data_IF_964647301692
#
_entry.id   IF_964647301692
#
_cell.length_a   1.000
_cell.length_b   1.000
_cell.length_c   1.000
_cell.angle_alpha   90.00
_cell.angle_beta   90.00
_cell.angle_gamma   90.00
#
_symmetry.space_group_name_H-M   'P 1'
#
loop_
_entity.id
_entity.type
_entity.pdbx_description
1 polymer ?
#
# COMPACT_ATOMS: atom_id res chain seq x y z
N UNK A 1 -9.38 12.61 12.22
CA UNK A 1 -8.20 11.70 11.28
C UNK A 1 -7.23 11.43 11.89
N UNK A 2 -6.73 11.66 13.50
CA UNK A 2 -5.58 10.88 14.28
C UNK A 2 -6.64 9.79 14.43
N UNK A 3 -7.64 10.01 15.23
CA UNK A 3 -8.34 8.21 15.22
C UNK A 3 -8.29 6.90 14.17
N UNK A 4 -8.18 7.63 12.85
CA UNK A 4 -8.05 6.46 11.97
C UNK A 4 -6.92 6.14 12.00
N UNK A 5 -6.06 6.83 12.39
CA UNK A 5 -4.04 6.44 12.01
C UNK A 5 -3.90 5.83 13.33
N UNK A 6 -4.32 5.89 14.49
CA UNK A 6 -4.00 5.07 15.48
C UNK A 6 -5.60 3.64 14.73
N UNK A 7 -6.04 3.35 14.64
CA UNK A 7 -6.51 2.58 14.37
C UNK A 7 -6.36 1.78 12.73
N UNK A 8 -5.51 2.42 12.41
CA UNK A 8 -4.54 1.45 11.18
C UNK A 8 -3.32 1.25 12.02
N UNK A 9 -3.23 1.32 12.78
CA UNK A 9 -1.53 0.99 13.78
C UNK A 9 -1.75 -0.16 14.46
N UNK A 10 -3.06 -0.47 15.07
CA UNK A 10 -3.68 -1.28 15.62
C UNK A 10 -3.87 -2.38 14.81
N UNK A 11 -4.39 -2.42 13.83
CA UNK A 11 -4.97 -3.03 12.51
C UNK A 11 -3.44 -3.97 12.41
N UNK A 12 -2.22 -2.95 12.18
CA UNK A 12 -1.19 -4.09 11.85
C UNK A 12 -0.42 -5.15 12.88
N UNK A 13 -0.85 -4.53 14.40
CA UNK A 13 -0.83 -5.01 15.26
C UNK A 13 -1.03 -6.89 15.74
N UNK A 14 -2.32 -6.16 15.05
CA UNK A 14 -3.74 -7.28 15.30
C UNK A 14 -3.20 -8.28 13.40
N UNK A 15 -2.75 -7.67 12.89
CA UNK A 15 -2.33 -8.05 11.68
C UNK A 15 -3.76 -8.37 10.45
N UNK A 16 -4.64 -7.43 10.56
CA UNK A 16 -6.04 -7.20 10.33
C UNK A 16 -6.28 -6.14 9.64
N UNK A 17 -5.08 -5.67 8.96
CA UNK A 17 -5.15 -4.54 8.10
C UNK A 17 -5.03 -5.33 6.59
N UNK A 18 -5.89 -4.60 5.95
CA UNK A 18 -6.10 -4.71 4.27
C UNK A 18 -5.99 -3.70 3.60
N UNK A 19 -5.52 -3.74 2.37
CA UNK A 19 -5.47 -3.07 1.23
C UNK A 19 -6.70 -1.60 1.16
N UNK A 20 -7.54 -2.21 1.59
CA UNK A 20 -8.86 -1.62 1.11
C UNK A 20 -8.65 -0.52 2.51
N UNK A 21 -8.51 -0.79 3.65
CA UNK A 21 -8.21 0.16 4.79
C UNK A 21 -7.35 1.23 4.44
N UNK A 22 -6.07 1.07 3.50
CA UNK A 22 -5.04 2.09 3.38
C UNK A 22 -5.93 3.04 2.13
N UNK A 23 -6.25 1.89 1.49
CA UNK A 23 -6.83 3.16 0.15
C UNK A 23 -7.49 4.02 0.60
N UNK A 24 -8.83 3.86 1.20
CA UNK A 24 -10.05 4.40 1.73
C UNK A 24 -8.98 5.74 2.69
N UNK A 25 -7.89 5.31 3.20
CA UNK A 25 -7.25 6.28 4.04
C UNK A 25 -6.58 7.48 3.28
N UNK A 26 -6.03 6.84 2.45
CA UNK A 26 -5.43 7.74 1.29
C UNK A 26 -6.22 8.64 0.55
N UNK A 27 -7.16 8.06 0.15
CA UNK A 27 -8.59 8.73 -0.58
C UNK A 27 -8.79 10.30 0.18
N UNK A 28 -9.31 9.63 1.63
CA UNK A 28 -9.24 11.03 2.50
C UNK A 28 -7.91 11.87 2.87
N UNK A 29 -7.26 11.71 2.75
CA UNK A 29 -5.88 12.22 2.65
C UNK A 29 -5.70 13.33 1.34
N UNK A 30 -5.92 12.61 -0.02
CA UNK A 30 -6.01 13.65 -1.18
C UNK A 30 -6.77 14.70 -1.16
N UNK A 31 -8.32 13.67 -0.34
CA UNK A 31 -8.91 15.09 -0.50
C UNK A 31 -8.91 16.23 0.57
N UNK A 32 -8.41 16.13 1.28
CA UNK A 32 -8.16 16.32 2.66
C UNK A 32 -7.08 17.89 2.01
N UNK A 33 -6.33 16.98 1.34
CA UNK A 33 -5.09 17.94 0.80
C UNK A 33 -5.94 19.19 -0.24
N UNK A 34 -6.61 18.75 -1.14
CA UNK A 34 -7.32 19.32 -2.50
C UNK A 34 -8.19 20.64 -1.81
N UNK A 35 -8.34 20.41 -0.39
CA UNK A 35 -9.61 21.16 0.22
C UNK A 35 -8.66 21.91 1.38
N UNK A 36 -7.47 21.98 1.28
CA UNK A 36 -6.43 22.65 1.59
C UNK A 36 -6.54 22.49 3.18
N UNK A 37 -7.08 21.35 3.79
CA UNK A 37 -7.39 21.26 5.79
C UNK A 37 -5.62 21.09 6.38
N UNK A 38 -5.83 21.70 7.22
CA UNK A 38 -4.40 22.43 7.73
C UNK A 38 -4.29 21.00 8.30
N UNK A 39 -4.80 19.93 8.78
CA UNK A 39 -4.02 18.46 9.33
C UNK A 39 -3.20 18.03 8.09
N UNK A 40 -3.46 18.30 7.07
CA UNK A 40 -3.02 17.56 5.77
C UNK A 40 -1.74 18.52 5.24
N UNK A 41 -1.62 19.38 5.55
CA UNK A 41 -0.67 20.24 4.79
C UNK A 41 0.37 19.73 4.75
N UNK A 42 0.49 19.24 6.04
CA UNK A 42 1.83 18.42 7.21
C UNK A 42 2.49 17.38 6.66
N UNK A 43 1.20 16.90 6.05
CA UNK A 43 1.57 15.17 4.89
C UNK A 43 2.14 15.56 4.13
N UNK A 44 3.47 15.14 3.68
CA UNK A 44 3.88 14.68 2.38
C UNK A 44 3.29 14.26 1.58
N UNK A 45 3.27 14.47 0.32
CA UNK A 45 2.49 13.56 -1.03
C UNK A 45 2.82 12.68 -1.18
N UNK A 46 4.63 12.07 -0.89
CA UNK A 46 5.79 11.36 -1.00
C UNK A 46 4.77 10.15 -0.18
N UNK A 47 4.51 10.49 1.64
CA UNK A 47 3.93 9.69 2.37
C UNK A 47 2.72 8.73 1.67
N UNK A 48 1.76 9.68 0.54
CA UNK A 48 0.46 9.21 0.56
C UNK A 48 0.66 8.28 -0.79
N UNK A 49 1.97 8.26 -1.55
CA UNK A 49 2.52 7.58 -3.02
C UNK A 49 2.95 6.42 -2.64
N UNK A 50 3.44 6.26 -0.85
CA UNK A 50 4.10 5.21 -0.58
C UNK A 50 3.12 4.01 0.38
N UNK A 51 2.14 5.01 0.70
CA UNK A 51 0.83 4.38 1.58
C UNK A 51 -0.17 3.44 0.24
N UNK A 52 0.01 3.94 -0.74
CA UNK A 52 -0.48 3.54 -2.28
C UNK A 52 -0.18 2.53 -2.94
N UNK A 53 0.81 2.29 -3.16
CA UNK A 53 2.17 1.55 -3.02
C UNK A 53 1.85 -0.10 -2.03
N UNK A 54 1.82 0.08 -0.85
CA UNK A 54 1.65 -0.75 -0.21
C UNK A 54 0.23 -0.92 -0.16
N UNK A 55 -0.62 -0.44 -0.16
CA UNK A 55 -1.83 -1.01 -0.07
C UNK A 55 -1.89 -2.03 -1.35
N UNK A 56 -1.36 -1.68 -2.41
CA UNK A 56 -1.15 -2.38 -3.95
C UNK A 56 -0.79 -3.46 -3.83
N UNK A 57 0.89 -3.76 -3.06
CA UNK A 57 1.11 -4.66 -2.36
C UNK A 57 0.41 -5.70 -1.72
N UNK A 58 -0.72 -4.85 -0.73
CA UNK A 58 -1.67 -5.97 0.23
C UNK A 58 -2.64 -6.65 -0.78
N UNK A 59 -3.12 -6.03 -1.24
CA UNK A 59 -4.40 -6.53 -2.66
C UNK A 59 -3.55 -7.81 -3.12
N UNK A 60 -2.19 -7.31 -3.60
CA UNK A 60 -1.59 -8.40 -4.25
C UNK A 60 -1.80 -9.66 -3.69
N UNK A 61 -1.34 -9.68 -2.34
CA UNK A 61 -1.29 -10.53 -1.34
C UNK A 61 -2.92 -11.21 -1.23
N UNK A 62 -3.69 -10.83 -1.20
CA UNK A 62 -5.30 -10.81 -0.79
C UNK A 62 -5.66 -11.39 -1.89
N UNK A 63 -5.34 -10.98 -3.00
CA UNK A 63 -6.02 -11.86 -3.99
C UNK A 63 -4.94 -13.45 -4.44
N UNK A 64 -4.13 -13.38 -4.34
CA UNK A 64 -3.60 -14.44 -4.17
C UNK A 64 -3.57 -15.33 -2.95
N UNK A 65 -3.81 -15.28 -1.96
CA UNK A 65 -4.58 -15.85 -0.99
C UNK A 65 -6.09 -16.34 -1.35
N UNK A 66 -7.28 -15.93 -2.09
CA UNK A 66 -8.57 -16.23 -2.66
C UNK A 66 -8.82 -16.89 -3.03
N UNK A 67 -7.81 -17.66 -3.78
CA UNK A 67 -7.24 -19.02 -4.84
C UNK A 67 -8.69 -19.32 -5.59
N UNK A 68 -8.76 -19.30 -6.96
CA UNK A 68 -8.85 -20.44 -8.19
C UNK A 68 -8.63 -19.28 -9.35
N UNK A 69 -7.69 -20.13 -10.47
CA UNK A 69 -7.37 -19.84 -11.27
C UNK A 69 -6.41 -19.01 -11.66
N UNK A 70 -5.44 -19.13 -12.52
CA UNK A 70 -4.01 -18.33 -12.57
C UNK A 70 -3.87 -16.92 -13.67
N UNK A 71 -5.41 -16.77 -13.88
CA UNK A 71 -5.97 -15.63 -14.31
C UNK A 71 -5.61 -14.31 -13.66
N UNK A 72 -5.85 -14.55 -11.93
CA UNK A 72 -5.87 -12.96 -11.41
C UNK A 72 -4.94 -13.26 -10.13
N UNK A 73 -3.96 -13.30 -10.66
CA UNK A 73 -2.02 -12.69 -10.09
C UNK A 73 -1.81 -11.43 -10.83
N UNK A 74 -3.06 -10.64 -11.84
CA UNK A 74 -2.65 -9.26 -11.89
C UNK A 74 -3.71 -8.63 -11.11
N UNK A 75 -2.88 -7.45 -10.96
CA UNK A 75 -4.03 -6.63 -9.90
C UNK A 75 -2.87 -5.00 -10.80
N UNK A 76 -4.29 -4.44 -11.51
CA UNK A 76 -4.15 -3.03 -11.77
C UNK A 76 -3.52 -2.31 -11.06
N UNK A 77 -2.49 -1.31 -11.14
CA UNK A 77 -1.97 -0.16 -10.37
C UNK A 77 -2.69 0.79 -11.16
N UNK A 78 -3.13 0.89 -12.01
CA UNK A 78 -3.45 2.33 -13.39
C UNK A 78 -4.73 3.22 -12.49
N UNK A 79 -5.49 2.53 -11.32
CA UNK A 79 -6.36 3.45 -10.59
C UNK A 79 -6.12 3.55 -9.17
N UNK A 80 -4.99 3.49 -8.80
CA UNK A 80 -4.52 3.82 -7.21
C UNK A 80 -3.24 3.99 -7.56
N UNK A 81 -2.72 3.93 -8.52
CA UNK A 81 -1.00 4.51 -8.55
C UNK A 81 -0.73 5.47 -9.44
N UNK A 82 -0.13 6.65 -9.20
CA UNK A 82 0.00 8.00 -10.07
C UNK A 82 1.71 7.63 -10.97
N UNK A 83 2.88 7.71 -9.88
CA UNK A 83 3.85 7.23 -10.52
C UNK A 83 4.05 5.76 -10.42
N UNK A 84 4.59 5.35 -11.77
CA UNK A 84 4.98 4.01 -12.19
C UNK A 84 6.23 3.90 -11.77
N UNK A 85 7.16 4.55 -12.08
CA UNK A 85 8.16 4.37 -11.49
C UNK A 85 8.52 4.19 -9.85
N UNK A 86 7.59 4.46 -9.53
CA UNK A 86 7.78 4.64 -7.67
C UNK A 86 7.79 3.00 -7.64
N UNK A 87 6.06 2.24 -8.38
CA UNK A 87 5.85 1.16 -7.94
C UNK A 87 7.00 0.11 -8.59
N UNK A 88 7.80 0.47 -9.79
CA UNK A 88 8.32 -0.26 -9.86
C UNK A 88 9.62 -0.24 -9.39
N UNK A 89 10.28 0.69 -8.84
CA UNK A 89 11.54 0.65 -7.81
C UNK A 89 11.19 -0.46 -6.69
N UNK A 90 9.59 0.02 -6.14
CA UNK A 90 9.38 -1.12 -5.21
C UNK A 90 9.33 -2.40 -5.16
N UNK A 91 8.85 -2.88 -6.46
CA UNK A 91 8.21 -4.31 -7.02
C UNK A 91 10.04 -4.68 -7.25
N UNK A 92 10.69 -4.24 -7.97
CA UNK A 92 12.21 -5.09 -8.06
C UNK A 92 13.38 -4.59 -6.58
N UNK A 93 12.71 -4.08 -5.50
CA UNK A 93 13.59 -4.08 -3.83
C UNK A 93 12.91 -5.66 -3.91
N UNK A 94 11.70 -5.68 -3.97
CA UNK A 94 11.00 -7.03 -3.23
C UNK A 94 11.51 -7.95 -4.23
N UNK A 95 11.97 -8.32 -5.27
CA UNK A 95 12.37 -8.95 -6.20
C UNK A 95 13.76 -9.26 -5.51
N UNK A 96 14.77 -7.90 -5.52
CA UNK A 96 16.13 -8.71 -5.08
C UNK A 96 15.95 -9.27 -3.09
N UNK A 97 14.97 -8.92 -2.74
CA UNK A 97 15.17 -9.63 -1.77
C UNK A 97 14.22 -10.48 -0.99
N UNK A 98 14.03 -11.43 -2.97
CA UNK A 98 13.35 -12.69 -2.84
C UNK A 98 11.95 -12.85 -2.18
N UNK A 99 11.40 -11.67 -1.63
CA UNK A 99 10.33 -12.10 -1.12
C UNK A 99 9.01 -12.18 -2.67
N UNK A 100 9.81 -11.56 -3.10
CA UNK A 100 8.70 -12.31 -5.06
C UNK A 100 9.68 -13.01 -5.70
N UNK A 101 8.99 -13.42 -7.15
CA UNK A 101 9.90 -14.21 -8.06
C UNK A 101 8.72 -13.99 -9.46
N UNK A 102 9.28 -14.84 -10.35
CA UNK A 102 8.59 -14.26 -11.60
C UNK A 102 8.17 -13.21 -12.18
N UNK A 103 8.22 -11.83 -12.17
CA UNK A 103 8.05 -10.61 -12.64
C UNK A 103 7.68 -10.24 -13.83
N UNK A 104 6.81 -9.48 -13.66
CA UNK A 104 6.06 -9.44 -15.23
C UNK A 104 5.04 -8.56 -15.13
N UNK A 105 5.51 -7.55 -16.09
CA UNK A 105 4.52 -6.55 -16.53
C UNK A 105 3.87 -6.73 -17.30
N UNK A 106 2.59 -6.27 -17.47
CA UNK A 106 2.01 -6.26 -19.57
C UNK A 106 1.39 -5.05 -19.61
N UNK A 107 0.91 -5.02 -21.00
CA UNK A 107 0.72 -3.27 -21.87
C UNK A 107 -0.32 -3.18 -21.35
N UNK A 108 -1.36 -4.35 -20.10
CA UNK A 108 -2.33 -3.42 -19.75
C UNK A 108 -2.20 -2.58 -18.34
N UNK A 109 -1.07 -2.30 -17.69
CA UNK A 109 -0.62 -1.81 -16.88
C UNK A 109 -0.92 -3.07 -15.39
N UNK A 110 -0.77 -4.43 -15.82
CA UNK A 110 -0.56 -5.26 -14.49
C UNK A 110 1.05 -5.55 -13.94
N UNK A 111 0.62 -5.80 -12.72
CA UNK A 111 2.09 -6.46 -12.42
C UNK A 111 1.64 -7.82 -11.76
N UNK A 112 2.96 -8.48 -12.65
CA UNK A 112 2.60 -9.83 -12.13
C UNK A 112 3.98 -10.72 -11.55
N UNK A 113 3.25 -11.20 -10.51
CA UNK A 113 5.04 -12.20 -9.61
C UNK A 113 4.22 -12.64 -8.73
N UNK A 114 4.67 -13.88 -8.40
CA UNK A 114 4.30 -15.13 -7.19
C UNK A 114 5.05 -14.68 -5.81
N UNK A 115 4.33 -15.16 -4.64
CA UNK A 115 4.52 -14.15 -3.76
C UNK A 115 4.97 -15.74 -2.87
N UNK A 116 6.23 -16.25 -3.00
CA UNK A 116 7.09 -17.78 -2.50
C UNK A 116 6.86 -18.08 -0.83
N UNK A 117 6.63 -17.14 0.06
CA UNK A 117 6.50 -16.80 1.25
C UNK A 117 5.29 -15.65 1.69
N UNK A 118 4.14 -16.17 1.70
CA UNK A 118 3.16 -15.06 1.84
C UNK A 118 3.04 -14.49 3.64
N UNK A 119 3.43 -15.24 4.71
CA UNK A 119 4.00 -14.41 5.70
C UNK A 119 5.46 -13.52 5.98
N UNK A 120 6.26 -14.08 5.13
CA UNK A 120 7.41 -12.98 5.22
C UNK A 120 7.22 -11.86 4.60
N UNK A 121 6.38 -12.01 3.15
CA UNK A 121 5.62 -10.74 2.67
C UNK A 121 4.83 -9.76 2.98
N UNK A 122 3.83 -10.28 4.13
CA UNK A 122 3.10 -9.62 4.61
C UNK A 122 4.04 -8.40 5.42
N UNK A 123 4.57 -9.46 6.42
CA UNK A 123 5.34 -8.62 7.90
C UNK A 123 5.96 -7.43 6.86
N UNK A 124 6.93 -7.94 5.68
CA UNK A 124 7.59 -6.73 5.01
C UNK A 124 6.33 -5.81 4.85
N UNK A 125 5.87 -6.02 4.05
CA UNK A 125 4.49 -4.88 3.70
C UNK A 125 4.08 -4.03 5.01
N UNK A 126 3.60 -4.88 6.13
CA UNK A 126 3.17 -4.02 7.11
C UNK A 126 3.99 -3.35 8.18
N UNK A 127 5.70 -4.11 8.16
CA UNK A 127 6.50 -2.98 8.64
C UNK A 127 7.20 -1.82 7.84
N UNK A 128 6.57 -1.74 6.67
CA UNK A 128 7.22 -0.44 5.62
C UNK A 128 5.53 0.46 6.03
N UNK A 129 4.44 -0.10 6.08
CA UNK A 129 3.48 1.03 5.91
C UNK A 129 3.44 1.38 7.60
N UNK A 130 3.95 0.83 8.31
CA UNK A 130 4.05 1.22 10.18
C UNK A 130 4.89 2.34 10.24
N UNK A 131 6.23 1.98 9.56
CA UNK A 131 7.42 3.00 9.51
C UNK A 131 6.73 4.64 8.83
N UNK A 132 5.80 4.69 7.63
CA UNK A 132 5.36 5.61 6.86
C UNK A 132 4.32 6.13 8.32
N UNK A 133 3.53 5.50 8.80
CA UNK A 133 2.60 5.91 9.41
C UNK A 133 3.52 6.61 10.65
N UNK A 134 4.21 5.43 11.24
CA UNK A 134 4.75 6.02 12.70
C UNK A 134 5.73 8.11 12.62
N UNK A 135 5.87 7.71 10.87
CA UNK A 135 6.59 9.34 10.92
C UNK A 135 5.16 10.07 10.14
N UNK A 136 4.07 9.83 10.15
CA UNK A 136 2.97 10.81 10.11
C UNK A 136 1.94 11.87 11.32
N UNK A 137 2.52 12.52 11.33
CA UNK A 137 1.59 13.93 12.30
C UNK A 137 0.66 14.00 11.85
N UNK A 138 -0.63 13.83 11.92
CA UNK A 138 -1.45 14.44 11.87
C UNK A 138 -2.75 15.33 13.14
N UNK A 139 -2.80 16.54 13.09
CA UNK A 139 -3.26 17.17 13.90
C UNK A 139 -4.56 17.12 13.83
N UNK A 140 -5.62 17.53 15.03
CA UNK A 140 -6.80 17.71 15.13
C UNK A 140 -7.33 19.31 15.32
N UNK A 141 -8.14 19.40 14.13
CA UNK A 141 -8.31 21.30 14.89
C UNK A 141 -8.84 21.35 16.67
N UNK A 142 -8.04 22.17 17.28
CA UNK A 142 -8.46 22.54 18.53
C UNK A 142 -10.10 23.16 18.33
#
# INVERSE_FOLDING_TARGET
>A
MKQTLETLKEKIVENTLTSDNLFVFTGRLKESLREGAPIVRNVSPSKIDLLEIYAFALQKMEMANADRDSGLRAADWRESIDDFSKLKEFVDKLQESELIKSVSWNVGGMAIYDIPDPSAYKRYVYWNIQAVLDNMILFEKL
#
